data_IF_713902445615
#
_entry.id   IF_713902445615
#
_cell.length_a   1.000
_cell.length_b   1.000
_cell.length_c   1.000
_cell.angle_alpha   90.00
_cell.angle_beta   90.00
_cell.angle_gamma   90.00
#
_symmetry.space_group_name_H-M   'P 1'
#
loop_
_entity.id
_entity.type
_entity.pdbx_description
1 polymer ?
#
# COMPACT_ATOMS: atom_id res chain seq x y z
N UNK A 1 -9.92 -22.78 -4.64
CA UNK A 1 -9.57 -23.43 -4.15
C UNK A 1 -9.32 -22.53 -2.43
N UNK A 2 -10.41 -23.17 -1.60
CA UNK A 2 -9.58 -22.09 0.04
C UNK A 2 -8.60 -23.17 0.23
N UNK A 3 -7.38 -22.15 0.95
CA UNK A 3 -6.26 -22.71 1.10
C UNK A 3 -6.75 -23.66 2.19
N UNK A 4 -5.49 -24.47 2.24
CA UNK A 4 -5.70 -25.61 3.90
C UNK A 4 -5.71 -24.68 4.98
N UNK A 5 -6.88 -24.99 5.85
CA UNK A 5 -6.91 -23.84 7.15
C UNK A 5 -6.91 -25.20 8.53
N UNK A 6 -6.12 -24.57 9.25
CA UNK A 6 -6.65 -25.24 10.36
C UNK A 6 -7.92 -25.64 11.51
N UNK A 7 -7.54 -26.86 12.29
CA UNK A 7 -8.83 -27.37 12.80
C UNK A 7 -9.47 -26.05 13.87
N UNK A 8 -8.44 -25.46 14.27
CA UNK A 8 -8.77 -23.67 15.14
C UNK A 8 -7.75 -22.92 14.85
N UNK A 9 -8.26 -21.17 15.37
CA UNK A 9 -7.10 -20.69 14.70
C UNK A 9 -6.13 -20.42 16.03
N UNK A 10 -5.23 -19.85 15.11
CA UNK A 10 -3.96 -19.22 16.21
C UNK A 10 -4.11 -18.25 16.12
N UNK A 11 -4.92 -17.35 17.56
CA UNK A 11 -4.83 -16.33 18.20
C UNK A 11 -4.06 -15.82 18.66
N UNK A 12 -2.74 -15.96 18.51
CA UNK A 12 -1.97 -15.18 19.68
C UNK A 12 -1.71 -14.36 18.28
N UNK A 13 -1.35 -12.80 19.32
CA UNK A 13 -0.54 -11.94 18.50
C UNK A 13 0.77 -11.40 18.86
N UNK A 14 1.43 -10.89 17.88
CA UNK A 14 2.64 -10.10 18.13
C UNK A 14 2.07 -8.83 17.80
N UNK A 15 2.69 -7.80 19.45
CA UNK A 15 2.58 -6.38 19.23
C UNK A 15 3.93 -5.59 19.33
N UNK A 16 3.86 -4.63 18.55
CA UNK A 16 4.81 -3.09 19.01
C UNK A 16 4.03 -2.03 19.13
N UNK A 17 4.70 -0.95 19.64
CA UNK A 17 4.24 0.05 19.24
C UNK A 17 5.36 0.81 19.80
N UNK A 18 5.98 1.98 19.10
CA UNK A 18 6.84 3.17 19.79
C UNK A 18 6.14 4.64 18.98
N UNK A 19 7.37 5.48 19.49
CA UNK A 19 6.84 6.88 19.20
C UNK A 19 8.02 7.61 19.21
N UNK A 20 7.89 8.85 18.43
CA UNK A 20 8.56 9.42 18.10
C UNK A 20 8.17 11.14 18.19
N UNK A 21 8.87 12.14 17.80
CA UNK A 21 8.23 13.19 18.06
C UNK A 21 7.16 13.90 17.05
N UNK A 22 7.20 12.82 15.60
CA UNK A 22 6.36 13.24 14.77
C UNK A 22 5.40 12.09 14.60
N UNK A 23 5.54 10.89 15.05
CA UNK A 23 4.50 9.88 14.99
C UNK A 23 4.44 9.03 16.23
N UNK A 24 3.38 8.64 16.30
CA UNK A 24 3.33 7.49 17.28
C UNK A 24 2.93 6.18 16.31
N UNK A 25 2.98 4.67 16.77
CA UNK A 25 2.19 3.81 15.95
C UNK A 25 1.91 2.22 16.90
N UNK A 26 0.60 1.81 16.61
CA UNK A 26 0.52 0.36 17.03
C UNK A 26 0.80 -0.26 15.87
N UNK A 27 1.32 -1.97 15.93
CA UNK A 27 1.33 -2.86 14.53
C UNK A 27 1.22 -4.07 15.68
N UNK A 28 0.56 -4.92 14.74
CA UNK A 28 0.20 -6.24 15.49
C UNK A 28 -0.47 -7.19 13.73
N UNK A 29 0.20 -8.22 14.46
CA UNK A 29 -0.30 -9.84 13.17
C UNK A 29 -0.46 -10.81 13.99
N UNK A 30 -1.32 -11.51 13.77
CA UNK A 30 -2.06 -12.81 13.82
C UNK A 30 -2.03 -13.78 12.48
N UNK A 31 -1.78 -15.30 12.76
CA UNK A 31 -1.68 -16.07 11.97
C UNK A 31 -3.38 -16.45 11.53
N UNK A 32 -4.18 -16.31 12.49
CA UNK A 32 -5.80 -16.83 12.44
C UNK A 32 -5.87 -18.47 11.98
N UNK A 33 -6.58 -18.79 10.61
CA UNK A 33 -6.71 -20.28 10.28
C UNK A 33 -5.99 -20.47 9.44
N UNK A 34 -5.07 -19.95 8.56
CA UNK A 34 -4.05 -20.24 7.91
C UNK A 34 -2.71 -21.32 8.30
N UNK A 35 -2.61 -22.13 7.72
CA UNK A 35 -1.21 -23.41 8.08
C UNK A 35 0.04 -22.56 8.41
N UNK A 36 0.12 -21.22 7.73
CA UNK A 36 1.38 -20.40 8.11
C UNK A 36 1.17 -19.32 8.42
N UNK A 37 1.78 -18.45 9.07
CA UNK A 37 2.33 -17.44 8.99
C UNK A 37 3.16 -16.34 8.04
N UNK A 38 2.39 -15.89 7.32
CA UNK A 38 3.00 -15.69 5.51
C UNK A 38 3.59 -14.28 5.80
N UNK A 39 2.69 -13.56 6.38
CA UNK A 39 2.88 -11.69 6.60
C UNK A 39 4.24 -11.69 7.11
N UNK A 40 4.70 -10.46 6.43
CA UNK A 40 5.77 -9.68 7.39
C UNK A 40 5.74 -8.03 7.24
N UNK A 41 5.73 -7.07 8.00
CA UNK A 41 6.04 -5.96 8.47
C UNK A 41 7.52 -4.73 9.18
N UNK A 42 7.62 -3.79 8.41
CA UNK A 42 8.37 -2.79 8.83
C UNK A 42 7.91 -1.81 9.53
N UNK A 43 8.41 -1.39 10.59
CA UNK A 43 8.02 -0.17 11.63
C UNK A 43 9.32 0.86 11.90
N UNK A 44 10.00 1.28 10.97
CA UNK A 44 10.47 2.34 11.54
C UNK A 44 10.60 3.70 11.80
N UNK A 45 10.38 4.15 12.75
CA UNK A 45 10.15 5.56 13.11
C UNK A 45 11.70 6.76 12.90
N UNK A 46 12.65 5.94 12.40
CA UNK A 46 13.90 6.47 11.83
C UNK A 46 14.43 5.71 10.61
N UNK A 47 14.68 6.45 9.54
CA UNK A 47 15.03 5.38 8.29
C UNK A 47 16.30 6.29 8.27
N UNK A 48 17.14 5.07 8.68
CA UNK A 48 18.81 5.24 8.89
C UNK A 48 19.61 6.61 9.41
N UNK A 49 19.93 7.43 8.99
CA UNK A 49 20.56 8.53 9.23
C UNK A 49 19.48 10.00 8.78
N UNK A 50 18.17 9.46 8.67
CA UNK A 50 17.81 11.03 8.08
C UNK A 50 16.81 11.37 9.10
N UNK A 51 15.58 12.01 8.92
CA UNK A 51 14.31 12.42 9.48
C UNK A 51 13.31 11.81 8.96
N UNK A 52 13.17 11.17 7.90
CA UNK A 52 12.43 10.45 7.59
C UNK A 52 12.03 8.89 8.23
N UNK A 53 10.66 8.46 8.31
CA UNK A 53 10.54 7.22 8.77
C UNK A 53 9.89 6.58 7.53
N UNK A 54 9.64 4.98 7.98
CA UNK A 54 8.87 4.02 7.04
C UNK A 54 8.12 2.76 7.44
N UNK A 55 7.50 2.55 6.49
CA UNK A 55 6.43 1.29 7.58
C UNK A 55 5.86 0.14 6.36
N UNK A 56 5.81 -0.81 6.65
CA UNK A 56 5.30 -1.53 5.73
C UNK A 56 4.54 -2.72 5.85
N UNK A 57 3.50 -3.41 5.22
CA UNK A 57 3.06 -4.47 5.67
C UNK A 57 3.23 -5.63 4.11
N UNK A 58 3.43 -6.47 4.51
CA UNK A 58 3.95 -7.69 2.98
C UNK A 58 3.00 -9.39 3.53
N UNK A 59 2.07 -9.72 2.97
CA UNK A 59 1.52 -10.42 2.38
C UNK A 59 1.92 -11.11 1.87
N UNK A 60 2.45 -12.29 2.33
CA UNK A 60 3.38 -13.14 1.62
C UNK A 60 2.11 -14.61 1.31
N UNK A 61 2.88 -14.89 0.28
CA UNK A 61 2.04 -16.30 -0.63
C UNK A 61 2.80 -17.53 -1.66
N UNK A 62 2.31 -18.26 -1.10
CA UNK A 62 3.52 -19.34 -1.21
C UNK A 62 4.37 -20.18 -0.59
N UNK A 63 4.69 -19.39 0.85
CA UNK A 63 6.01 -19.45 1.76
C UNK A 63 6.17 -17.36 2.28
N UNK A 64 6.41 -17.69 3.30
CA UNK A 64 7.33 -16.79 4.00
C UNK A 64 8.43 -15.73 3.60
N UNK A 65 9.45 -16.52 2.58
CA UNK A 65 10.73 -16.48 2.48
C UNK A 65 11.06 -14.93 1.91
N UNK A 66 10.03 -14.52 0.82
CA UNK A 66 10.40 -13.21 -0.34
C UNK A 66 9.58 -12.19 0.86
N UNK A 67 8.50 -12.61 1.67
CA UNK A 67 7.40 -11.44 2.39
C UNK A 67 8.84 -11.10 3.66
N UNK A 68 9.38 -11.96 4.31
CA UNK A 68 10.32 -10.94 5.22
C UNK A 68 11.44 -11.13 4.57
N UNK A 69 12.38 -11.16 3.97
CA UNK A 69 13.25 -10.50 2.76
C UNK A 69 13.03 -9.07 2.72
N UNK A 70 11.87 -8.61 1.79
CA UNK A 70 11.50 -7.74 1.36
C UNK A 70 11.24 -6.75 3.07
N UNK A 71 10.41 -7.43 3.97
CA UNK A 71 10.51 -6.58 4.98
C UNK A 71 11.85 -6.64 5.55
N UNK A 72 12.74 -6.77 5.57
CA UNK A 72 13.99 -6.39 6.43
C UNK A 72 14.85 -5.84 5.48
N UNK A 73 14.52 -5.43 3.84
CA UNK A 73 15.58 -4.83 2.74
C UNK A 73 14.85 -3.97 2.25
N UNK A 74 13.69 -4.10 2.06
CA UNK A 74 13.22 -2.91 0.73
C UNK A 74 13.53 -1.75 1.44
N UNK A 75 13.04 -1.37 2.99
CA UNK A 75 13.36 0.34 2.65
C UNK A 75 15.15 0.53 2.99
N UNK A 76 15.85 -0.25 2.51
CA UNK A 76 17.39 -0.28 2.82
C UNK A 76 17.60 0.36 1.07
N UNK A 77 17.15 -0.79 0.07
CA UNK A 77 16.96 -0.29 -1.43
C UNK A 77 16.34 1.27 -1.68
N UNK A 78 15.58 1.73 -0.74
CA UNK A 78 14.91 2.82 -0.63
C UNK A 78 16.13 3.81 -0.25
N UNK A 79 16.71 3.77 0.58
CA UNK A 79 18.01 4.64 0.88
C UNK A 79 19.29 4.66 0.55
N UNK A 80 19.26 3.68 -0.77
CA UNK A 80 20.54 3.35 -1.65
C UNK A 80 20.11 3.95 -2.87
N UNK A 81 18.89 4.32 -3.13
CA UNK A 81 18.76 5.04 -4.47
C UNK A 81 18.88 6.47 -4.59
N UNK A 82 19.75 6.49 -5.45
CA UNK A 82 20.07 7.79 -6.09
C UNK A 82 18.83 9.15 -6.52
N UNK A 83 17.73 8.76 -6.43
CA UNK A 83 16.44 9.31 -6.04
C UNK A 83 16.49 10.24 -5.20
N UNK A 84 16.56 8.89 -4.13
CA UNK A 84 16.16 9.11 -2.38
C UNK A 84 17.23 10.29 -2.17
N UNK A 85 18.60 9.75 -2.13
CA UNK A 85 19.20 11.61 -1.79
C UNK A 85 19.04 12.76 -2.31
N UNK A 86 18.23 12.79 -3.49
CA UNK A 86 18.11 14.03 -4.30
C UNK A 86 16.56 14.30 -3.90
N UNK A 87 15.89 14.21 -2.66
CA UNK A 87 14.61 14.05 -2.51
C UNK A 87 13.67 13.85 -3.61
N UNK A 88 13.76 12.80 -4.28
CA UNK A 88 12.67 12.67 -5.83
C UNK A 88 12.54 11.00 -5.09
N UNK A 89 11.55 10.95 -4.02
CA UNK A 89 11.02 10.40 -3.33
C UNK A 89 10.18 9.14 -3.94
N UNK A 90 9.50 9.50 -5.24
CA UNK A 90 8.42 8.59 -5.90
C UNK A 90 9.07 7.84 -7.05
N UNK A 91 10.25 8.22 -7.61
CA UNK A 91 11.56 7.52 -8.38
C UNK A 91 12.52 6.62 -6.89
N UNK A 92 12.73 7.00 -6.09
CA UNK A 92 13.46 6.00 -5.10
C UNK A 92 12.32 5.37 -4.83
N UNK A 93 11.30 5.45 -4.44
CA UNK A 93 10.00 3.76 -4.19
C UNK A 93 10.50 3.01 -5.45
N UNK A 94 9.75 3.29 -6.55
CA UNK A 94 10.11 2.75 -7.79
C UNK A 94 11.54 1.64 -8.10
N UNK A 95 11.99 2.50 -7.84
CA UNK A 95 13.87 2.02 -7.96
C UNK A 95 13.73 0.78 -6.99
N UNK A 96 13.78 1.22 -5.80
CA UNK A 96 13.51 -0.08 -5.14
C UNK A 96 12.87 -0.80 -4.74
N UNK A 97 11.55 -1.18 -5.63
CA UNK A 97 10.50 -2.44 -5.68
C UNK A 97 11.26 -3.19 -6.70
N UNK A 98 11.76 -2.05 -8.08
CA UNK A 98 12.19 -2.97 -9.04
C UNK A 98 13.81 -3.60 -8.78
N UNK A 99 14.55 -3.17 -8.29
CA UNK A 99 15.84 -2.92 -7.99
C UNK A 99 15.92 -4.46 -6.78
N UNK A 100 14.95 -4.62 -5.57
CA UNK A 100 14.58 -5.51 -4.96
C UNK A 100 14.43 -6.59 -5.58
N UNK A 101 13.61 -7.04 -6.52
CA UNK A 101 12.86 -8.08 -7.05
C UNK A 101 14.24 -8.09 -7.92
N UNK A 102 14.73 -7.48 -8.66
CA UNK A 102 15.74 -7.75 -9.72
C UNK A 102 16.74 -8.11 -9.20
N UNK A 103 16.84 -8.19 -7.75
CA UNK A 103 18.42 -8.58 -6.98
C UNK A 103 18.17 -10.14 -6.55
N UNK A 104 16.59 -10.58 -6.29
CA UNK A 104 15.88 -11.76 -6.11
C UNK A 104 16.01 -12.81 -7.06
N UNK A 105 15.64 -12.12 -8.28
CA UNK A 105 15.31 -12.70 -8.95
C UNK A 105 16.63 -13.48 -10.01
N UNK A 106 17.87 -12.56 -9.52
CA UNK A 106 18.83 -12.86 -9.70
C UNK A 106 20.38 -13.90 -8.71
N UNK A 107 19.28 -13.82 -7.65
CA UNK A 107 20.14 -14.89 -6.84
C UNK A 107 19.34 -16.04 -6.77
N UNK A 108 20.58 -17.05 -7.10
CA UNK A 108 20.03 -18.62 -7.04
C UNK A 108 19.38 -18.70 -5.46
N UNK A 109 19.50 -18.93 -4.42
CA UNK A 109 19.02 -18.96 -3.15
C UNK A 109 17.39 -18.42 -2.92
N UNK A 110 16.75 -17.76 -4.48
CA UNK A 110 16.10 -17.00 -4.09
C UNK A 110 15.24 -17.17 -5.56
N UNK A 111 15.77 -17.19 -6.54
CA UNK A 111 15.37 -17.15 -7.96
C UNK A 111 14.30 -18.94 -8.41
N UNK A 112 14.20 -19.60 -7.51
CA UNK A 112 13.28 -20.47 -7.66
C UNK A 112 12.76 -20.94 -6.55
N UNK A 113 12.64 -20.00 -5.39
CA UNK A 113 11.80 -19.96 -4.05
C UNK A 113 10.18 -19.86 -4.90
N UNK A 114 8.86 -20.46 -4.90
CA UNK A 114 8.01 -20.10 -5.54
C UNK A 114 6.98 -19.04 -4.39
N UNK A 115 7.41 -18.60 -3.55
CA UNK A 115 7.19 -17.50 -2.38
C UNK A 115 6.90 -16.50 -3.79
N UNK A 116 6.10 -15.10 -3.23
CA UNK A 116 5.50 -13.86 -3.64
C UNK A 116 4.68 -13.19 -2.70
N UNK A 117 5.05 -11.64 -3.18
CA UNK A 117 4.40 -11.21 -1.44
C UNK A 117 3.89 -9.82 -2.16
N UNK A 118 3.17 -9.48 -1.62
CA UNK A 118 2.26 -8.14 -1.85
C UNK A 118 3.29 -6.91 -0.99
N UNK A 119 3.18 -5.46 -1.18
CA UNK A 119 4.14 -4.67 -0.71
C UNK A 119 2.63 -3.46 -0.72
N UNK A 120 2.19 -3.30 0.65
CA UNK A 120 2.19 -1.79 0.97
C UNK A 120 3.22 -0.66 1.86
N UNK A 121 3.79 0.10 1.57
CA UNK A 121 4.89 0.87 2.14
C UNK A 121 4.48 2.69 2.20
N UNK A 122 4.77 2.85 3.25
CA UNK A 122 4.38 4.32 3.68
C UNK A 122 6.13 5.16 3.96
N UNK A 123 6.23 5.72 2.86
CA UNK A 123 7.50 6.62 3.04
C UNK A 123 6.98 8.06 3.91
N UNK A 124 7.23 8.13 4.98
CA UNK A 124 6.94 9.90 5.43
C UNK A 124 8.28 10.77 5.58
N UNK A 125 8.74 11.84 5.00
CA UNK A 125 9.47 12.59 4.26
C UNK A 125 9.49 13.08 5.38
N UNK A 126 10.62 14.33 5.86
CA UNK A 126 11.10 15.65 6.14
C UNK A 126 10.40 16.83 6.17
N UNK A 127 9.64 16.80 4.62
CA UNK A 127 8.93 18.11 4.45
C UNK A 127 7.65 17.53 4.30
N UNK A 128 7.34 16.51 5.53
CA UNK A 128 5.60 16.48 5.79
C UNK A 128 5.16 15.71 4.80
N UNK A 129 5.28 15.21 4.26
CA UNK A 129 4.85 13.87 3.16
C UNK A 129 4.74 12.85 2.99
N UNK A 130 3.85 11.72 3.04
CA UNK A 130 3.52 10.37 2.93
C UNK A 130 3.56 10.15 1.25
N UNK A 131 4.29 9.53 1.22
CA UNK A 131 4.34 8.25 0.04
C UNK A 131 4.37 7.31 0.49
N UNK A 132 2.91 6.74 -0.14
CA UNK A 132 2.34 5.47 -0.21
C UNK A 132 2.68 4.94 -1.41
N UNK A 133 3.26 3.44 -1.68
CA UNK A 133 3.87 2.74 -3.01
C UNK A 133 3.22 1.39 -2.64
N UNK A 134 2.32 0.81 -3.15
CA UNK A 134 1.22 -0.11 -3.58
C UNK A 134 2.09 -1.45 -4.95
N UNK A 135 1.98 -2.73 -4.48
CA UNK A 135 2.05 -3.73 -5.38
C UNK A 135 1.60 -4.41 -4.82
N UNK A 136 -0.05 -5.07 -4.87
CA UNK A 136 -0.42 -6.05 -5.07
C UNK A 136 -1.92 -5.54 -4.36
N UNK A 137 -2.57 -6.43 -3.23
CA UNK A 137 -4.04 -5.94 -2.86
C UNK A 137 -4.22 -5.85 -1.29
N UNK A 138 -2.80 -5.43 -0.08
CA UNK A 138 -2.33 -5.17 1.27
C UNK A 138 -2.72 -3.75 0.60
N UNK A 139 -3.08 -3.17 1.35
CA UNK A 139 -3.75 -1.68 1.06
C UNK A 139 -3.72 -0.25 2.63
N UNK A 140 -3.95 0.43 2.04
CA UNK A 140 -3.35 1.86 2.84
C UNK A 140 -4.45 2.86 2.87
N UNK A 141 -4.52 3.36 3.67
CA UNK A 141 -6.55 4.56 3.87
C UNK A 141 -5.60 5.76 4.95
N UNK A 142 -6.26 6.29 4.89
CA UNK A 142 -5.87 8.41 5.84
C UNK A 142 -7.24 8.49 6.44
N UNK A 143 -7.56 8.59 7.90
CA UNK A 143 -8.30 9.58 8.44
C UNK A 143 -7.92 11.13 8.77
N UNK A 144 -9.21 12.23 7.86
CA UNK A 144 -8.87 13.28 7.82
C UNK A 144 -10.16 13.61 8.32
N UNK A 145 -10.46 14.22 9.61
CA UNK A 145 -11.39 14.66 10.57
C UNK A 145 -12.58 13.81 10.25
N UNK A 146 -12.41 12.68 10.34
CA UNK A 146 -13.19 11.19 10.54
C UNK A 146 -13.85 10.62 9.25
N UNK A 147 -13.22 11.38 8.16
CA UNK A 147 -13.63 10.67 6.87
C UNK A 147 -12.31 9.81 6.54
N UNK A 148 -12.44 8.58 5.65
CA UNK A 148 -11.43 8.04 5.08
C UNK A 148 -10.75 8.79 3.62
N UNK A 149 -9.80 8.40 3.25
CA UNK A 149 -9.01 9.24 2.02
C UNK A 149 -8.14 7.79 1.96
N UNK A 150 -8.44 6.70 0.51
CA UNK A 150 -7.35 6.24 -0.12
C UNK A 150 -5.60 6.62 -0.54
N UNK A 151 -4.97 5.91 0.55
CA UNK A 151 -3.69 6.08 0.09
C UNK A 151 -3.11 5.11 -0.92
N UNK A 152 -3.98 3.78 -1.19
CA UNK A 152 -3.54 3.31 -2.34
C UNK A 152 -4.62 2.67 -2.63
N UNK A 153 -4.35 2.01 -3.82
CA UNK A 153 -5.64 0.73 -4.74
C UNK A 153 -5.32 -0.41 -4.94
N UNK A 154 -6.14 -1.69 -4.55
CA UNK A 154 -5.79 -3.09 -4.35
C UNK A 154 -5.12 -2.97 -6.20
N UNK A 155 -4.50 -3.76 -6.57
CA UNK A 155 -4.30 -4.23 -8.00
C UNK A 155 -4.53 -5.81 -8.74
N UNK A 156 -5.93 -5.85 -8.38
CA UNK A 156 -6.91 -7.33 -9.06
C UNK A 156 -6.67 -7.38 -10.61
N UNK A 157 -6.40 -9.20 -11.04
CA UNK A 157 -6.27 -9.26 -12.05
C UNK A 157 -7.31 -8.49 -13.35
N UNK A 158 -8.79 -8.27 -12.25
CA UNK A 158 -9.98 -7.76 -13.11
C UNK A 158 -9.84 -6.05 -13.28
N UNK A 159 -8.90 -6.20 -13.04
CA UNK A 159 -8.73 -4.40 -13.27
C UNK A 159 -8.44 -4.10 -14.79
N UNK A 160 -9.20 -3.40 -15.22
CA UNK A 160 -8.68 -2.90 -16.69
C UNK A 160 -7.20 -2.87 -17.40
N UNK A 161 -6.32 -2.31 -16.36
CA UNK A 161 -4.75 -1.50 -16.97
C UNK A 161 -4.16 -3.18 -16.32
N UNK A 162 -4.40 -3.81 -15.72
CA UNK A 162 -3.52 -4.81 -15.07
C UNK A 162 -3.93 -5.93 -15.71
N UNK A 163 -5.43 -6.22 -16.35
CA UNK A 163 -5.82 -7.25 -17.05
C UNK A 163 -4.83 -7.26 -18.65
N UNK A 164 -4.98 -5.26 -19.45
CA UNK A 164 -4.52 -5.26 -20.48
C UNK A 164 -2.97 -5.54 -20.31
N UNK A 165 -2.03 -5.25 -19.45
CA UNK A 165 -1.15 -5.93 -18.78
C UNK A 165 -1.04 -7.13 -19.28
N UNK A 166 -1.47 -7.79 -18.66
CA UNK A 166 -1.26 -9.58 -18.58
C UNK A 166 -1.62 -9.68 -19.92
N UNK A 167 -2.39 -10.21 -20.58
CA UNK A 167 -2.97 -10.11 -21.95
C UNK A 167 -1.42 -9.63 -22.86
N UNK A 168 -0.87 -8.13 -22.90
CA UNK A 168 0.08 -8.12 -23.45
C UNK A 168 1.54 -8.71 -23.15
N UNK A 169 1.49 -9.28 -22.18
CA UNK A 169 2.18 -9.74 -22.06
C UNK A 169 2.30 -11.22 -22.03
N UNK A 170 1.16 -12.02 -22.66
CA UNK A 170 1.63 -13.46 -23.24
C UNK A 170 0.43 -14.40 -22.14
N UNK A 171 -0.08 -13.74 -21.12
CA UNK A 171 -0.79 -14.15 -19.96
C UNK A 171 -2.46 -14.18 -20.54
N UNK A 172 -3.55 -14.80 -19.32
CA UNK A 172 -4.20 -14.60 -19.43
C UNK A 172 -4.84 -14.56 -18.20
N UNK A 173 -6.33 -13.93 -17.89
CA UNK A 173 -7.12 -13.46 -16.22
C UNK A 173 -8.28 -14.80 -16.28
N UNK A 174 -8.27 -15.79 -15.91
CA UNK A 174 -9.40 -16.33 -15.95
C UNK A 174 -9.75 -16.55 -14.12
N UNK A 175 -11.59 -16.81 -14.38
CA UNK A 175 -11.88 -16.57 -12.55
C UNK A 175 -11.32 -15.91 -11.76
N UNK A 176 -11.15 -14.69 -12.07
CA UNK A 176 -10.15 -13.21 -11.63
C UNK A 176 -9.09 -13.80 -10.97
N UNK A 177 -8.01 -14.55 -12.08
CA UNK A 177 -6.90 -14.66 -11.48
C UNK A 177 -6.07 -14.81 -12.85
N UNK A 178 -4.70 -14.75 -12.31
CA UNK A 178 -3.68 -14.51 -13.70
C UNK A 178 -3.32 -15.94 -13.92
N UNK A 179 -3.42 -15.81 -15.03
CA UNK A 179 -3.23 -17.33 -15.98
C UNK A 179 -4.24 -18.75 -15.07
N UNK A 180 -5.21 -18.54 -14.19
CA UNK A 180 -6.03 -19.34 -13.37
C UNK A 180 -5.74 -19.35 -12.37
N UNK A 181 -4.15 -19.27 -11.98
CA UNK A 181 -4.14 -19.17 -10.42
C UNK A 181 -3.81 -18.12 -9.47
N UNK A 182 -3.11 -17.04 -9.91
CA UNK A 182 -2.19 -16.47 -8.68
C UNK A 182 -4.28 -14.77 -8.88
N UNK A 183 -4.37 -14.69 -7.31
CA UNK A 183 -5.51 -14.01 -7.74
C UNK A 183 -5.23 -12.41 -7.13
N UNK A 184 -4.03 -12.12 -7.49
CA UNK A 184 -3.33 -10.82 -7.67
C UNK A 184 -2.51 -10.01 -8.58
N UNK A 185 -2.40 -9.47 -9.09
CA UNK A 185 -1.66 -8.71 -10.62
C UNK A 185 -0.15 -8.01 -10.22
N UNK A 186 0.21 -7.62 -8.95
CA UNK A 186 1.67 -7.21 -8.81
C UNK A 186 1.90 -7.52 -7.74
N UNK A 187 2.99 -7.95 -7.37
CA UNK A 187 3.62 -8.77 -6.33
C UNK A 187 5.15 -8.40 -6.66
N UNK A 188 5.94 -8.64 -5.29
CA UNK A 188 7.14 -9.41 -5.92
C UNK A 188 7.53 -10.68 -5.01
N UNK A 189 8.58 -11.23 -5.88
CA UNK A 189 8.71 -12.51 -6.35
C UNK A 189 7.98 -13.08 -7.08
N UNK A 190 6.75 -13.98 -7.02
CA UNK A 190 6.09 -14.63 -8.13
C UNK A 190 7.37 -14.96 -9.51
N UNK A 191 8.36 -15.51 -9.56
CA UNK A 191 9.27 -15.00 -11.04
C UNK A 191 8.89 -15.63 -11.47
N UNK A 192 7.96 -17.19 -11.49
CA UNK A 192 7.49 -17.67 -13.03
C UNK A 192 6.60 -16.91 -13.65
N UNK A 193 5.97 -16.03 -13.17
CA UNK A 193 5.22 -14.90 -13.94
C UNK A 193 6.28 -13.63 -14.67
N UNK A 194 7.56 -13.91 -14.30
CA UNK A 194 8.45 -12.82 -14.52
C UNK A 194 9.66 -13.17 -15.59
N UNK A 195 8.95 -14.17 -16.39
CA UNK A 195 10.53 -14.52 -17.26
C UNK A 195 10.47 -14.23 -18.70
N UNK A 196 9.21 -13.49 -19.14
CA UNK A 196 9.45 -12.90 -20.48
C UNK A 196 10.99 -11.75 -20.79
N UNK A 197 11.78 -12.65 -21.41
CA UNK A 197 12.78 -11.56 -21.69
C UNK A 197 12.97 -10.64 -22.76
N UNK A 198 11.78 -10.39 -23.05
CA UNK A 198 11.51 -9.25 -24.42
C UNK A 198 10.96 -8.27 -23.64
N UNK A 199 10.20 -8.11 -22.39
CA UNK A 199 9.44 -7.60 -21.39
C UNK A 199 10.40 -6.40 -20.77
N UNK A 200 9.90 -5.41 -19.82
CA UNK A 200 10.62 -5.13 -18.93
C UNK A 200 9.96 -5.03 -17.68
N UNK A 201 10.82 -5.74 -16.36
CA UNK A 201 10.11 -6.31 -15.49
C UNK A 201 8.91 -5.48 -14.94
N UNK A 202 8.42 -4.43 -15.31
CA UNK A 202 7.17 -3.42 -15.38
C UNK A 202 6.29 -4.13 -16.14
N UNK A 203 6.35 -4.80 -17.75
CA UNK A 203 5.62 -5.05 -18.10
C UNK A 203 5.52 -6.45 -18.45
N UNK A 204 5.67 -7.17 -17.25
CA UNK A 204 5.51 -9.12 -17.06
C UNK A 204 4.11 -9.26 -16.54
N UNK A 205 4.00 -10.22 -16.82
CA UNK A 205 2.34 -10.72 -16.35
C UNK A 205 2.36 -10.53 -15.33
N UNK A 206 3.24 -10.75 -13.74
CA UNK A 206 2.94 -10.02 -12.77
C UNK A 206 4.09 -9.25 -12.82
N UNK A 207 3.55 -7.80 -11.76
CA UNK A 207 4.86 -7.07 -11.97
C UNK A 207 5.27 -6.65 -10.35
N UNK A 208 6.32 -5.87 -10.22
CA UNK A 208 6.74 -5.57 -8.94
C UNK A 208 6.31 -3.86 -8.89
N UNK A 209 6.22 -3.39 -9.82
CA UNK A 209 5.83 -1.83 -10.57
C UNK A 209 5.29 -0.93 -9.09
N UNK A 210 4.84 -0.42 -8.51
CA UNK A 210 4.46 0.49 -7.35
C UNK A 210 3.51 1.54 -8.44
N UNK A 211 2.19 1.15 -7.58
CA UNK A 211 1.49 2.61 -8.05
C UNK A 211 2.08 3.12 -6.59
N UNK A 212 2.00 5.02 -6.64
CA UNK A 212 2.61 5.95 -5.43
C UNK A 212 1.39 6.49 -5.44
N UNK A 213 0.85 6.96 -4.09
CA UNK A 213 0.28 8.29 -4.00
C UNK A 213 1.03 8.93 -3.17
N UNK A 214 1.06 10.31 -3.39
CA UNK A 214 1.58 11.51 -2.21
C UNK A 214 0.56 12.16 -1.62
N UNK A 215 0.92 12.51 -0.47
CA UNK A 215 -0.42 12.93 0.52
C UNK A 215 0.53 13.92 1.40
N UNK A 216 0.44 15.27 1.02
CA UNK A 216 0.96 16.74 1.99
C UNK A 216 0.14 16.58 3.53
N UNK A 217 1.13 16.62 4.15
CA UNK A 217 0.21 16.27 5.57
C UNK A 217 -0.48 17.34 6.38
N UNK A 218 -1.38 17.65 6.35
CA UNK A 218 -2.87 18.68 6.85
C UNK A 218 -2.82 18.31 8.83
N UNK A 219 -2.86 19.28 8.98
CA UNK A 219 -3.32 19.61 10.79
C UNK A 219 -5.08 18.73 10.65
N UNK A 220 -5.26 18.66 10.07
CA UNK A 220 -6.42 17.51 9.85
C UNK A 220 -6.38 16.21 10.26
N UNK A 221 -5.14 15.55 9.33
CA UNK A 221 -5.04 14.37 9.44
C UNK A 221 -4.80 13.96 10.34
N UNK A 222 -5.67 12.78 10.67
CA UNK A 222 -5.56 11.63 12.10
C UNK A 222 -4.52 11.04 12.41
N UNK A 223 -4.38 9.60 11.62
CA UNK A 223 -3.71 8.70 11.64
C UNK A 223 -3.86 8.15 10.19
N UNK A 224 -2.93 7.27 9.77
CA UNK A 224 -3.30 6.23 8.60
C UNK A 224 -3.17 4.31 8.70
N UNK A 225 -3.78 4.04 8.28
CA UNK A 225 -3.64 2.35 8.56
C UNK A 225 -3.05 1.96 7.18
N UNK A 226 -1.94 0.78 7.51
CA UNK A 226 -1.72 0.14 6.37
C UNK A 226 -2.12 -1.69 6.90
N UNK A 227 -2.79 -2.06 6.08
CA UNK A 227 -3.11 -3.82 6.20
C UNK A 227 -2.82 -4.79 5.10
N UNK A 228 -2.85 -5.81 5.63
CA UNK A 228 -3.05 -6.94 4.30
C UNK A 228 -4.63 -7.06 3.94
N UNK A 229 -5.16 -8.08 3.42
CA UNK A 229 -6.48 -7.89 2.76
C UNK A 229 -7.16 -9.04 3.80
N UNK A 230 -6.34 -9.65 4.57
CA UNK A 230 -7.26 -10.27 5.75
C UNK A 230 -7.93 -9.41 6.47
N UNK A 231 -7.73 -8.09 6.43
CA UNK A 231 -8.33 -7.03 7.32
C UNK A 231 -9.27 -6.45 6.20
N UNK A 232 -9.06 -6.21 5.17
CA UNK A 232 -9.73 -5.50 4.23
C UNK A 232 -10.85 -6.42 3.71
N UNK A 233 -10.57 -7.31 3.59
CA UNK A 233 -12.07 -8.67 3.04
C UNK A 233 -13.03 -8.22 3.94
N UNK A 234 -12.57 -8.12 5.32
CA UNK A 234 -13.77 -8.41 6.19
C UNK A 234 -13.87 -7.28 6.96
N UNK A 235 -13.63 -5.47 6.20
CA UNK A 235 -13.71 -4.58 7.11
C UNK A 235 -13.39 -3.21 5.87
N UNK A 236 -14.25 -2.68 5.05
CA UNK A 236 -14.37 -1.11 4.25
C UNK A 236 -13.42 -0.50 5.06
N UNK A 237 -12.77 0.49 4.46
CA UNK A 237 -11.90 1.81 4.51
C UNK A 237 -12.62 2.58 5.58
N UNK A 238 -14.05 3.13 5.70
CA UNK A 238 -14.86 3.54 6.13
C UNK A 238 -15.21 2.92 7.90
N UNK A 239 -15.29 1.33 7.63
CA UNK A 239 -15.36 0.79 8.71
C UNK A 239 -14.14 1.08 9.53
N UNK A 240 -12.83 0.50 9.09
CA UNK A 240 -11.69 0.91 9.90
C UNK A 240 -11.17 1.84 10.24
N UNK A 241 -11.67 3.11 9.97
CA UNK A 241 -11.58 4.83 10.13
C UNK A 241 -12.59 5.15 11.26
N UNK A 242 -13.38 4.13 11.60
CA UNK A 242 -14.46 4.55 12.39
C UNK A 242 -14.84 3.56 13.41
N UNK A 243 -14.11 2.40 13.39
CA UNK A 243 -13.61 1.53 14.57
C UNK A 243 -12.16 2.36 15.16
N UNK A 244 -11.29 2.83 14.53
CA UNK A 244 -10.10 3.10 15.34
C UNK A 244 -10.21 4.54 16.39
N UNK A 245 -11.12 5.39 15.82
CA UNK A 245 -11.79 6.82 16.27
C UNK A 245 -12.71 6.21 17.30
N UNK A 246 -13.44 4.87 17.40
CA UNK A 246 -14.52 4.71 18.18
C UNK A 246 -13.43 4.21 19.91
N UNK A 247 -12.62 3.25 19.31
CA UNK A 247 -11.80 2.88 20.29
C UNK A 247 -10.62 3.77 20.86
N UNK A 248 -10.28 4.65 20.31
CA UNK A 248 -9.72 5.40 20.83
C UNK A 248 -10.40 6.45 21.87
N UNK A 249 -11.39 6.91 21.33
CA UNK A 249 -12.60 7.31 22.21
C UNK A 249 -12.74 6.66 23.72
N UNK A 250 -12.36 5.62 23.54
CA UNK A 250 -12.69 4.19 24.91
C UNK A 250 -10.92 4.01 25.65
N UNK A 251 -10.28 5.46 25.15
CA UNK A 251 -8.98 5.39 25.91
C UNK A 251 -7.90 3.70 25.54
N UNK A 252 -8.34 3.28 24.75
CA UNK A 252 -7.35 2.35 24.29
C UNK A 252 -6.18 2.88 23.46
N UNK A 253 -5.57 2.14 23.38
CA UNK A 253 -4.15 2.28 22.73
C UNK A 253 -3.73 2.22 21.76
N UNK A 254 -3.21 2.11 20.44
CA UNK A 254 -2.87 1.80 19.29
C UNK A 254 -3.13 0.36 18.91
N UNK A 255 -1.84 0.06 19.70
CA UNK A 255 -1.53 -1.44 20.03
C UNK A 255 -2.68 -2.63 20.25
N UNK A 256 -3.53 -2.03 21.67
CA UNK A 256 -4.49 -3.04 21.64
C UNK A 256 -5.86 -2.38 20.64
N UNK A 257 -5.71 -1.40 19.99
CA UNK A 257 -6.31 -1.64 18.97
C UNK A 257 -6.26 -2.08 17.28
N UNK A 258 -5.08 -2.41 17.07
CA UNK A 258 -4.69 -3.22 16.01
C UNK A 258 -5.45 -4.73 16.60
N UNK A 259 -4.86 -5.15 17.71
CA UNK A 259 -5.52 -6.57 18.44
C UNK A 259 -7.07 -6.61 18.22
N UNK A 260 -7.75 -5.96 18.40
CA UNK A 260 -9.27 -5.42 18.61
C UNK A 260 -9.75 -5.31 16.94
N UNK A 261 -8.85 -4.82 16.48
CA UNK A 261 -9.67 -5.03 14.70
C UNK A 261 -9.16 -6.90 14.32
N UNK A 262 -7.96 -7.13 14.29
CA UNK A 262 -7.92 -8.64 13.68
C UNK A 262 -9.10 -9.48 14.73
N UNK A 263 -9.41 -9.69 16.22
CA UNK A 263 -10.27 -9.89 16.60
C UNK A 263 -11.69 -9.70 15.83
N UNK A 264 -12.20 -8.81 15.39
CA UNK A 264 -13.58 -8.47 15.15
C UNK A 264 -13.10 -8.99 13.87
N UNK A 265 -12.13 -9.21 12.72
CA UNK A 265 -11.82 -9.65 11.66
C UNK A 265 -12.54 -11.08 11.30
N UNK A 266 -11.58 -11.71 12.99
CA UNK A 266 -11.54 -13.55 12.50
C UNK A 266 -12.70 -13.98 12.76
N UNK A 267 -12.73 -15.22 12.04
CA UNK A 267 -14.30 -16.05 11.54
C UNK A 267 -13.97 -16.64 13.43
N UNK A 268 -15.40 -16.59 13.92
CA UNK A 268 -15.82 -17.16 15.16
C UNK A 268 -15.69 -18.79 15.08
N UNK A 269 -16.29 -19.60 13.84
CA UNK A 269 -16.28 -20.78 13.25
C UNK A 269 -16.25 -21.15 11.62
N UNK A 270 -15.87 -22.77 11.08
CA UNK A 270 -15.76 -22.52 10.38
C UNK A 270 -17.00 -22.23 9.32
N UNK A 271 -17.13 -21.41 8.56
CA UNK A 271 -17.67 -20.84 7.74
C UNK A 271 -17.60 -20.87 6.41
N UNK A 272 -18.49 -20.82 5.65
CA UNK A 272 -18.57 -21.23 3.99
C UNK A 272 -18.39 -19.95 2.93
N UNK A 273 -18.13 -18.65 3.76
CA UNK A 273 -17.50 -17.37 3.18
C UNK A 273 -16.60 -17.57 2.85
N UNK A 274 -15.27 -18.04 3.64
CA UNK A 274 -14.00 -17.86 3.62
C UNK A 274 -13.15 -16.36 4.39
N UNK A 275 -14.58 -15.54 4.92
CA UNK A 275 -14.08 -14.19 5.28
C UNK A 275 -13.07 -14.62 6.58
N UNK A 276 -12.17 -13.91 6.74
CA UNK A 276 -12.10 -13.76 8.63
C UNK A 276 -11.10 -15.20 8.61
N UNK A 277 -10.55 -15.79 7.68
CA UNK A 277 -9.88 -16.97 7.35
C UNK A 277 -7.93 -16.62 7.48
N UNK A 278 -8.08 -15.49 7.25
CA UNK A 278 -6.11 -15.08 6.61
C UNK A 278 -5.29 -14.77 7.77
N UNK A 279 -4.08 -14.89 7.11
CA UNK A 279 -3.23 -13.92 7.90
C UNK A 279 -3.58 -12.71 8.55
N UNK A 280 -3.51 -12.43 9.33
CA UNK A 280 -4.19 -10.63 9.66
C UNK A 280 -2.64 -9.98 10.29
N UNK A 281 -2.57 -8.51 9.48
CA UNK A 281 -1.41 -7.77 10.09
C UNK A 281 -1.84 -5.94 10.01
N UNK A 282 -1.93 -5.48 10.46
CA UNK A 282 -2.73 -4.39 10.69
C UNK A 282 -1.42 -3.23 11.33
N UNK A 283 -1.47 -2.00 10.81
CA UNK A 283 -0.62 -1.27 11.89
C UNK A 283 -1.61 0.42 11.22
N UNK A 284 -1.75 1.13 12.64
CA UNK A 284 -1.68 2.14 12.99
C UNK A 284 -1.27 3.65 13.39
N UNK A 285 -0.91 4.54 12.38
CA UNK A 285 0.00 5.50 12.29
C UNK A 285 -0.29 6.76 13.06
N UNK A 286 -0.45 7.33 14.00
CA UNK A 286 -0.66 8.33 14.41
C UNK A 286 -0.37 9.84 13.77
N UNK A 287 -0.28 10.64 13.21
CA UNK A 287 0.31 12.17 12.90
C UNK A 287 0.16 13.28 14.20
N UNK A 288 1.46 13.23 15.03
CA UNK A 288 1.22 13.87 15.78
C UNK A 288 0.82 15.36 15.35
N UNK A 289 1.38 15.95 14.75
CA UNK A 289 1.42 17.52 14.08
C UNK A 289 1.91 18.64 15.10
N UNK A 290 3.00 17.86 15.94
CA UNK A 290 3.19 18.96 17.16
C UNK A 290 2.86 18.98 18.49
N UNK A 291 1.99 17.70 18.39
CA UNK A 291 1.52 17.27 19.82
C UNK A 291 2.75 16.65 20.28
N UNK A 292 2.25 15.78 21.63
CA UNK A 292 2.79 14.92 22.79
C UNK A 292 1.61 13.82 22.27
N UNK A 293 1.60 12.48 22.39
CA UNK A 293 1.17 11.76 22.26
C UNK A 293 -0.29 11.52 23.19
N UNK A 294 -0.01 11.76 24.24
CA UNK A 294 -1.07 12.20 25.02
C UNK A 294 -1.80 12.83 24.47
N UNK A 295 -1.67 14.25 23.81
CA UNK A 295 -2.55 15.11 23.35
C UNK A 295 -3.23 15.00 22.28
N UNK A 296 -2.40 14.29 20.96
CA UNK A 296 -3.05 13.98 20.40
C UNK A 296 -4.58 12.96 20.45
N UNK A 297 -4.39 11.61 21.16
CA UNK A 297 -5.33 10.69 22.02
C UNK A 297 -6.32 11.65 22.87
N UNK A 298 -6.40 13.13 23.29
CA UNK A 298 -6.84 13.67 23.95
C UNK A 298 -7.80 14.64 22.58
N UNK A 299 -7.10 14.96 21.72
CA UNK A 299 -7.37 16.17 20.36
C UNK A 299 -8.77 14.86 19.70
N UNK A 300 -8.30 13.23 19.17
CA UNK A 300 -9.32 12.33 18.41
C UNK A 300 -10.39 12.29 19.49
N UNK A 301 -10.16 12.10 20.99
CA UNK A 301 -11.38 11.93 21.78
C UNK A 301 -12.30 13.38 21.34
N UNK A 302 -12.12 14.36 21.19
CA UNK A 302 -12.61 15.55 21.46
C UNK A 302 -13.38 15.69 19.86
N UNK A 303 -12.81 15.30 19.15
CA UNK A 303 -13.23 15.15 17.30
C UNK A 303 -14.41 14.42 17.38
N UNK A 304 -14.19 12.94 17.60
CA UNK A 304 -14.87 12.03 18.16
C UNK A 304 -16.38 12.37 18.90
N UNK A 305 -16.75 13.16 19.62
CA UNK A 305 -17.65 13.39 20.99
C UNK A 305 -18.14 14.38 20.17
N UNK A 306 -17.63 15.38 19.46
CA UNK A 306 -18.20 16.78 18.43
C UNK A 306 -19.07 16.21 17.11
N UNK A 307 -18.52 15.04 16.48
CA UNK A 307 -19.18 14.47 15.34
C UNK A 307 -20.18 13.52 15.83
N UNK A 308 -20.45 13.16 16.87
CA UNK A 308 -21.69 12.49 17.59
C UNK A 308 -22.91 13.80 17.57
N UNK A 309 -22.32 15.08 18.08
CA UNK A 309 -23.29 16.10 18.22
C UNK A 309 -24.05 16.53 17.06
N UNK A 310 -23.68 16.55 16.71
CA UNK A 310 -24.00 17.49 15.11
C UNK A 310 -25.02 16.21 13.95
N UNK A 311 -24.96 14.67 14.59
CA UNK A 311 -25.64 14.02 13.75
C UNK A 311 -27.31 13.51 14.50
N UNK A 312 -27.22 14.30 15.54
CA UNK A 312 -28.30 14.53 16.10
C UNK A 312 -29.64 15.23 15.89
N UNK A 313 -29.41 16.06 14.14
CA UNK A 313 -30.53 16.61 13.64
C UNK A 313 -29.93 16.27 12.08
N UNK A 314 -31.18 15.80 11.33
CA UNK A 314 -30.73 15.48 10.17
C UNK A 314 -30.58 14.06 10.30
N UNK A 315 -31.58 12.73 10.21
CA UNK A 315 -31.07 11.35 9.65
C UNK A 315 -31.73 11.94 8.48
N UNK A 316 -30.98 11.94 7.11
CA UNK A 316 -30.99 11.81 5.93
C UNK A 316 -29.64 10.31 5.80
N UNK A 317 -30.62 9.51 5.17
CA UNK A 317 -29.48 8.46 5.15
C UNK A 317 -28.78 8.23 3.93
N UNK A 318 -27.43 9.13 3.84
CA UNK A 318 -26.22 9.04 2.47
C UNK A 318 -25.89 8.02 2.90
N UNK A 319 -25.63 7.06 2.51
CA UNK A 319 -24.89 5.61 2.45
C UNK A 319 -24.14 5.91 1.44
N UNK A 320 -22.43 6.10 2.21
CA UNK A 320 -21.42 6.49 1.80
C UNK A 320 -20.47 5.84 1.89
N UNK A 321 -20.33 4.15 1.78
CA UNK A 321 -19.99 3.40 1.79
C UNK A 321 -19.11 2.80 0.57
N UNK A 322 -19.27 3.76 -0.41
CA UNK A 322 -18.48 3.26 -1.74
C UNK A 322 -17.25 3.88 -2.01
N UNK A 323 -16.43 3.81 -1.46
CA UNK A 323 -15.02 4.04 -1.57
C UNK A 323 -14.32 3.12 -2.36
N UNK A 324 -13.99 2.87 -3.82
CA UNK A 324 -13.72 1.66 -4.78
C UNK A 324 -12.00 1.22 -3.77
N UNK A 325 -12.06 0.02 -3.72
CA UNK A 325 -10.72 -0.68 -3.80
C UNK A 325 -9.83 -0.81 -4.79
N UNK A 326 -10.61 -0.42 -5.84
CA UNK A 326 -9.44 -0.23 -7.15
C UNK A 326 -9.43 1.03 -7.52
N UNK A 327 -8.29 1.77 -8.46
CA UNK A 327 -8.30 2.72 -8.67
C UNK A 327 -9.05 3.77 -9.48
N UNK A 328 -9.99 4.55 -9.56
CA UNK A 328 -10.71 5.48 -10.73
C UNK A 328 -10.37 4.97 -12.14
N UNK A 329 -10.95 4.62 -13.16
CA UNK A 329 -10.38 4.58 -14.30
C UNK A 329 -10.06 6.24 -14.38
N UNK A 330 -8.84 6.33 -15.03
CA UNK A 330 -8.59 7.84 -15.76
C UNK A 330 -9.21 7.92 -17.23
N UNK A 331 -9.78 8.58 -16.96
CA UNK A 331 -10.64 8.88 -18.73
C UNK A 331 -9.18 9.69 -19.27
N UNK A 332 -8.89 9.35 -20.14
CA UNK A 332 -7.60 10.00 -20.70
C UNK A 332 -7.80 10.83 -21.70
N UNK A 333 -8.32 12.31 -21.57
CA UNK A 333 -8.07 13.37 -22.55
C UNK A 333 -7.15 14.06 -22.81
N UNK A 334 -6.42 13.56 -23.03
CA UNK A 334 -5.55 14.06 -23.76
C UNK A 334 -5.47 15.69 -24.51
N UNK A 335 -5.23 16.35 -24.14
CA UNK A 335 -5.61 17.76 -24.88
C UNK A 335 -4.48 18.14 -25.17
N UNK A 336 -3.86 17.78 -26.27
CA UNK A 336 -2.16 18.26 -26.38
C UNK A 336 -2.59 19.86 -26.94
N UNK A 337 -1.77 20.76 -26.29
CA UNK A 337 -2.25 22.00 -26.89
C UNK A 337 -0.83 22.71 -27.86
N UNK A 338 -1.37 22.53 -28.96
CA UNK A 338 -0.50 22.53 -30.12
C UNK A 338 0.17 24.77 -29.52
N UNK A 339 1.46 24.43 -29.52
CA UNK A 339 2.23 26.15 -29.55
C UNK A 339 2.30 26.51 -30.85
N UNK A 340 1.62 27.19 -31.25
CA UNK A 340 1.64 27.62 -32.47
C UNK A 340 2.86 28.87 -32.92
N UNK A 341 3.58 28.44 -33.40
CA UNK A 341 4.91 29.41 -34.01
C UNK A 341 5.08 29.79 -35.02
N UNK A 342 4.59 31.12 -35.51
CA UNK A 342 4.28 32.41 -36.00
C UNK A 342 5.63 33.13 -36.85
N UNK A 343 5.88 33.34 -38.31
CA UNK A 343 6.78 34.45 -38.52
C UNK A 343 8.26 34.56 -38.51
N UNK A 344 9.20 35.10 -39.52
CA UNK A 344 9.73 35.90 -40.29
C UNK A 344 10.44 34.95 -41.38
N UNK A 345 9.65 35.42 -42.65
CA UNK A 345 10.27 35.76 -43.86
C UNK A 345 11.12 36.97 -44.19
N UNK A 346 12.69 36.91 -44.02
CA UNK A 346 13.14 37.82 -44.57
C UNK A 346 14.53 37.08 -46.03
N UNK A 347 14.27 37.57 -46.87
CA UNK A 347 14.77 37.98 -48.27
C UNK A 347 16.35 38.66 -48.25
N UNK A 348 17.44 37.85 -48.52
CA UNK A 348 18.44 38.71 -49.16
C UNK A 348 19.46 37.82 -50.26
N UNK A 349 19.51 38.58 -51.22
CA UNK A 349 19.79 37.96 -52.12
C UNK A 349 21.96 38.24 -52.50
N UNK A 350 22.67 37.46 -52.93
CA UNK A 350 23.63 37.11 -53.83
C UNK A 350 24.60 36.12 -53.89
N UNK A 351 24.98 35.44 -54.83
CA UNK A 351 25.94 34.47 -55.40
C UNK A 351 27.38 35.50 -55.85
N UNK A 352 28.16 34.84 -56.72
CA UNK A 352 28.88 33.51 -56.31
C UNK A 352 30.60 33.85 -55.98
N UNK A 353 31.38 33.23 -56.45
CA UNK A 353 31.29 31.97 -57.41
C UNK A 353 32.43 30.63 -56.39
N UNK A 354 32.41 29.61 -57.48
CA UNK A 354 33.04 28.56 -57.13
C UNK A 354 34.53 28.58 -57.05
N UNK A 355 35.41 27.45 -56.67
CA UNK A 355 36.76 27.36 -57.25
C UNK A 355 37.04 25.71 -56.27
N UNK A 356 37.49 25.21 -57.05
CA UNK A 356 38.05 23.35 -57.10
C UNK A 356 37.57 22.68 -56.56
#
# INVERSE_FOLDING_TARGET
IMGQTLSEPITEKTTTHEVNSKYSYGCSHMQGWRLTMEDAHTTLLKLGDTNASFFGVFDGHGGSTIAQYTGQTLYKKVLESEHFKKKQYYEALKDAFLELDSSLINDNNFAYDPSGCTAVVALLTEDNHIFVANAGDSRGVISIDGKVKPLSYDHKPTDKAEMERIIMAGGFVEFGRVNGNLALSRAIGDFEFKQNEALSPKEQVVTCDPDIIDHEITKNDEFFVLACDGIWDCMSNQEVVDFVRSEIAQDKTLDTICEDIMDNCLANDQTSSGLGYDNMSVMIIAILNGKTEKEWYQWIKEKSSSSNKTTSASVDTINNNNIPDSAPSKLTTATTAAATTTAKTETATSSPPLKE
#
